data_IF_827282276519
#
_entry.id   IF_827282276519
#
_cell.length_a   1.000
_cell.length_b   1.000
_cell.length_c   1.000
_cell.angle_alpha   90.00
_cell.angle_beta   90.00
_cell.angle_gamma   90.00
#
_symmetry.space_group_name_H-M   'P 1'
#
loop_
_entity.id
_entity.type
_entity.pdbx_description
1 polymer ?
#
# COMPACT_ATOMS: atom_id res chain seq x y z
N UNK A 1 -75.14 -30.21 55.12
CA UNK A 1 -74.47 -28.78 53.85
C UNK A 1 -74.57 -29.65 52.62
N UNK A 2 -75.32 -29.03 51.45
CA UNK A 2 -75.29 -29.08 50.31
C UNK A 2 -74.13 -28.28 49.67
N UNK A 3 -73.15 -29.47 49.28
CA UNK A 3 -72.07 -29.14 48.49
C UNK A 3 -72.93 -28.98 47.12
N UNK A 4 -72.71 -27.44 46.43
CA UNK A 4 -72.95 -27.20 45.00
C UNK A 4 -72.06 -27.74 44.62
N UNK A 5 -72.20 -28.39 43.39
CA UNK A 5 -71.26 -29.35 42.21
C UNK A 5 -70.43 -28.46 41.09
N UNK A 6 -70.73 -27.26 41.59
CA UNK A 6 -70.22 -26.22 40.73
C UNK A 6 -68.76 -25.55 40.25
N UNK A 7 -67.81 -26.33 41.32
CA UNK A 7 -67.03 -25.95 41.53
C UNK A 7 -66.05 -26.55 40.89
N UNK A 8 -65.84 -27.81 40.09
CA UNK A 8 -64.69 -28.62 39.16
C UNK A 8 -64.71 -27.88 38.14
N UNK A 9 -66.18 -27.21 37.19
CA UNK A 9 -66.51 -27.11 36.44
C UNK A 9 -65.74 -25.79 35.87
N UNK A 10 -65.32 -24.69 36.86
CA UNK A 10 -64.81 -23.38 37.08
C UNK A 10 -63.56 -23.37 36.86
N UNK A 11 -62.92 -24.27 36.84
CA UNK A 11 -61.52 -24.45 37.45
C UNK A 11 -61.01 -25.48 36.54
N UNK A 12 -61.25 -26.40 35.26
CA UNK A 12 -61.04 -26.65 34.67
C UNK A 12 -61.08 -25.61 33.04
N UNK A 13 -61.98 -24.26 33.58
CA UNK A 13 -62.39 -23.34 32.33
C UNK A 13 -61.30 -22.50 32.55
N UNK A 14 -60.94 -22.26 33.67
CA UNK A 14 -59.58 -21.24 33.67
C UNK A 14 -58.17 -21.81 33.62
N UNK A 15 -58.27 -23.30 33.76
CA UNK A 15 -56.85 -23.89 32.76
C UNK A 15 -56.79 -23.66 31.71
N UNK A 16 -57.43 -23.69 30.64
CA UNK A 16 -58.16 -23.40 29.39
C UNK A 16 -57.42 -22.31 28.84
N UNK A 17 -57.45 -21.18 29.32
CA UNK A 17 -57.15 -19.60 29.06
C UNK A 17 -55.93 -19.57 29.55
N UNK A 18 -54.87 -19.97 30.22
CA UNK A 18 -53.58 -19.62 30.17
C UNK A 18 -52.62 -19.26 29.10
N UNK A 19 -52.04 -18.54 28.93
CA UNK A 19 -51.22 -18.28 27.89
C UNK A 19 -49.86 -19.57 27.66
N UNK A 20 -49.91 -20.04 26.52
CA UNK A 20 -48.96 -20.73 26.07
C UNK A 20 -47.57 -20.62 25.59
N UNK A 21 -46.72 -20.58 26.28
CA UNK A 21 -45.08 -19.83 25.80
C UNK A 21 -44.82 -20.30 24.79
N UNK A 22 -44.89 -19.21 23.64
CA UNK A 22 -44.07 -19.70 22.43
C UNK A 22 -42.66 -19.82 22.34
N UNK A 23 -41.88 -21.06 21.61
CA UNK A 23 -40.77 -20.35 21.23
C UNK A 23 -40.39 -20.56 19.78
N UNK A 24 -39.85 -19.52 19.09
CA UNK A 24 -39.78 -19.44 17.28
C UNK A 24 -38.28 -19.39 17.25
N UNK A 25 -37.82 -20.46 16.62
CA UNK A 25 -36.30 -20.27 16.00
C UNK A 25 -36.42 -20.52 14.57
N UNK A 26 -35.73 -20.37 13.83
CA UNK A 26 -35.20 -20.02 12.34
C UNK A 26 -34.25 -20.93 12.23
N UNK A 27 -34.12 -22.34 11.38
CA UNK A 27 -33.17 -22.84 10.41
C UNK A 27 -33.01 -22.66 9.31
N UNK A 28 -31.71 -22.59 9.03
CA UNK A 28 -30.95 -22.52 7.53
C UNK A 28 -31.50 -23.84 6.65
N UNK A 29 -32.27 -24.02 5.91
CA UNK A 29 -32.15 -25.30 5.08
C UNK A 29 -31.49 -25.43 4.18
N UNK A 30 -32.24 -26.54 3.05
CA UNK A 30 -31.07 -26.61 1.66
C UNK A 30 -30.94 -25.17 0.84
N UNK A 31 -29.78 -25.18 0.57
CA UNK A 31 -29.41 -23.90 -0.65
C UNK A 31 -30.68 -24.22 -2.08
N UNK A 32 -31.08 -23.20 -2.57
CA UNK A 32 -31.96 -23.52 -4.00
C UNK A 32 -31.24 -23.27 -5.46
N UNK A 33 -30.40 -22.10 -5.04
CA UNK A 33 -29.99 -21.93 -6.34
C UNK A 33 -28.90 -20.70 -5.60
N UNK A 34 -27.96 -20.29 -6.48
CA UNK A 34 -26.76 -18.95 -6.28
C UNK A 34 -27.36 -17.84 -7.72
N UNK A 35 -27.85 -16.68 -7.52
CA UNK A 35 -27.74 -15.97 -8.56
C UNK A 35 -27.48 -14.34 -8.18
N UNK A 36 -26.79 -13.81 -9.78
CA UNK A 36 -26.14 -12.75 -9.50
C UNK A 36 -27.42 -11.20 -10.08
N UNK A 37 -27.11 -10.32 -9.25
CA UNK A 37 -28.34 -9.21 -9.36
C UNK A 37 -27.21 -8.25 -10.02
N UNK A 38 -27.51 -7.37 -10.84
CA UNK A 38 -26.37 -5.78 -11.14
C UNK A 38 -27.61 -4.69 -10.27
N UNK A 39 -27.30 -4.05 -9.47
CA UNK A 39 -27.81 -3.09 -9.24
C UNK A 39 -27.33 -1.80 -9.64
N UNK A 40 -28.03 -0.84 -10.38
CA UNK A 40 -26.97 0.65 -10.44
C UNK A 40 -26.99 1.38 -9.37
N UNK A 41 -25.56 2.01 -8.80
CA UNK A 41 -25.53 2.88 -7.37
C UNK A 41 -26.05 3.83 -8.12
N UNK A 42 -26.19 4.46 -9.40
CA UNK A 42 -26.39 5.84 -9.98
C UNK A 42 -24.72 7.05 -9.47
N UNK A 43 -23.87 6.32 -8.67
CA UNK A 43 -23.13 7.14 -8.65
C UNK A 43 -22.11 7.20 -10.18
N UNK A 44 -21.50 8.30 -10.24
CA UNK A 44 -21.06 8.51 -11.43
C UNK A 44 -19.49 8.96 -10.85
N UNK A 45 -18.13 8.32 -11.39
CA UNK A 45 -16.88 8.37 -11.29
C UNK A 45 -16.21 9.01 -12.54
N UNK A 46 -15.40 9.71 -12.43
CA UNK A 46 -14.55 10.73 -13.49
C UNK A 46 -12.90 10.10 -13.29
N UNK A 47 -12.41 9.86 -14.28
CA UNK A 47 -11.00 9.63 -14.22
C UNK A 47 -10.64 10.11 -15.59
N UNK A 48 -9.26 10.13 -15.18
CA UNK A 48 -8.28 10.53 -16.02
C UNK A 48 -7.26 9.80 -16.75
N UNK A 49 -7.12 8.96 -17.67
CA UNK A 49 -6.29 8.37 -18.59
C UNK A 49 -5.06 8.85 -18.76
N UNK A 50 -4.13 8.76 -18.89
CA UNK A 50 -2.59 9.78 -19.74
C UNK A 50 -1.82 8.92 -20.51
N UNK A 51 -1.78 9.34 -22.14
CA UNK A 51 -1.23 8.62 -22.69
C UNK A 51 0.22 9.98 -23.27
N UNK A 52 1.29 9.13 -22.88
CA UNK A 52 2.72 10.11 -23.27
C UNK A 52 3.41 9.41 -24.74
N UNK A 53 3.48 10.56 -25.42
CA UNK A 53 4.15 10.35 -27.01
C UNK A 53 4.82 11.72 -27.56
N UNK A 54 5.96 11.74 -27.78
CA UNK A 54 6.63 13.19 -27.91
C UNK A 54 5.85 13.26 -29.30
N UNK A 55 5.66 14.69 -29.47
CA UNK A 55 5.92 15.91 -28.43
C UNK A 55 4.42 16.42 -27.66
N UNK A 56 3.75 15.80 -27.20
CA UNK A 56 2.02 15.63 -26.83
C UNK A 56 2.58 14.68 -25.66
N UNK A 57 1.41 15.06 -24.73
CA UNK A 57 0.95 14.38 -23.80
C UNK A 57 -0.53 14.74 -23.40
N UNK A 58 -1.66 13.67 -23.80
CA UNK A 58 -2.60 13.26 -24.00
C UNK A 58 -3.57 12.66 -22.79
N UNK A 59 -4.54 13.41 -21.87
CA UNK A 59 -5.52 13.00 -21.12
C UNK A 59 -6.65 12.89 -21.85
N UNK A 60 -7.22 11.57 -21.50
CA UNK A 60 -8.30 11.09 -22.05
C UNK A 60 -9.84 11.28 -20.67
N UNK A 61 -10.29 11.94 -20.72
CA UNK A 61 -11.42 11.89 -19.45
C UNK A 61 -12.82 10.94 -19.46
N UNK A 62 -12.79 10.12 -18.96
CA UNK A 62 -13.87 8.77 -18.88
C UNK A 62 -14.50 9.18 -17.78
N UNK A 63 -16.11 9.24 -18.13
CA UNK A 63 -17.29 9.33 -17.13
C UNK A 63 -17.85 7.37 -17.24
N UNK A 64 -17.86 6.78 -15.62
CA UNK A 64 -18.06 5.89 -15.61
C UNK A 64 -19.25 5.42 -14.57
N UNK A 65 -19.96 5.23 -14.83
CA UNK A 65 -21.17 4.09 -13.85
C UNK A 65 -20.81 3.60 -12.51
N UNK A 66 -20.87 3.45 -11.33
CA UNK A 66 -20.19 2.43 -10.52
C UNK A 66 -21.67 1.17 -10.63
N UNK A 67 -21.33 0.05 -11.17
CA UNK A 67 -22.40 -1.15 -11.15
C UNK A 67 -22.11 -1.65 -10.02
N UNK A 68 -23.00 -2.05 -9.30
CA UNK A 68 -22.39 -3.52 -7.79
C UNK A 68 -23.08 -4.39 -8.49
N UNK A 69 -22.41 -5.56 -8.55
CA UNK A 69 -23.15 -7.01 -9.03
C UNK A 69 -22.76 -7.89 -7.22
N UNK A 70 -24.25 -7.97 -7.43
CA UNK A 70 -24.12 -9.01 -6.01
C UNK A 70 -24.76 -10.67 -6.13
N UNK A 71 -23.80 -11.18 -5.46
CA UNK A 71 -24.20 -13.21 -5.32
C UNK A 71 -24.93 -12.99 -4.16
N UNK A 72 -26.24 -13.44 -4.72
CA UNK A 72 -27.32 -13.97 -3.84
C UNK A 72 -27.39 -16.04 -3.31
N UNK A 73 -27.29 -16.04 -2.86
CA UNK A 73 -27.84 -17.19 -2.18
C UNK A 73 -29.58 -17.24 -1.77
N UNK A 74 -29.80 -17.93 -2.47
CA UNK A 74 -31.91 -17.97 -2.29
C UNK A 74 -31.68 -19.70 -1.59
N UNK A 75 -31.80 -19.93 -0.28
CA UNK A 75 -32.35 -20.89 0.50
C UNK A 75 -33.48 -21.45 0.99
N UNK A 76 -33.98 -22.12 1.54
CA UNK A 76 -35.15 -22.92 2.54
C UNK A 76 -34.63 -22.49 3.70
N UNK A 77 -36.07 -21.47 4.52
CA UNK A 77 -35.66 -21.20 6.19
C UNK A 77 -37.15 -21.95 6.64
N UNK A 78 -36.81 -22.71 7.28
CA UNK A 78 -37.41 -23.39 8.05
C UNK A 78 -37.85 -22.23 9.46
N UNK A 79 -39.00 -21.88 9.90
CA UNK A 79 -39.61 -21.30 10.89
C UNK A 79 -40.34 -22.01 11.47
N UNK A 80 -39.47 -22.89 12.77
CA UNK A 80 -40.05 -23.46 13.91
C UNK A 80 -40.25 -22.56 14.98
N UNK A 81 -42.01 -23.46 15.03
CA UNK A 81 -42.76 -22.17 15.91
C UNK A 81 -43.13 -23.56 17.29
N UNK A 82 -42.63 -23.64 18.20
CA UNK A 82 -42.93 -24.75 19.52
C UNK A 82 -43.85 -24.40 20.38
N UNK A 83 -44.81 -25.07 20.76
CA UNK A 83 -45.58 -24.75 21.73
C UNK A 83 -45.49 -25.72 22.98
N UNK A 84 -44.46 -25.14 24.32
CA UNK A 84 -44.59 -26.47 25.04
C UNK A 84 -45.39 -26.07 26.55
N UNK A 85 -46.20 -26.54 27.19
CA UNK A 85 -46.29 -26.71 28.55
C UNK A 85 -45.73 -27.00 29.57
N UNK A 86 -45.53 -26.64 30.11
CA UNK A 86 -43.92 -27.20 31.12
C UNK A 86 -44.74 -28.11 32.45
N UNK A 87 -46.23 -27.69 32.55
CA UNK A 87 -47.03 -28.19 33.73
C UNK A 87 -47.75 -29.37 33.01
N UNK A 88 -47.81 -29.77 31.79
CA UNK A 88 -48.93 -30.78 30.93
C UNK A 88 -48.19 -32.01 31.89
N UNK A 89 -47.19 -32.38 31.85
CA UNK A 89 -46.35 -33.94 32.73
C UNK A 89 -46.86 -33.94 34.08
N UNK A 90 -46.30 -33.03 35.24
CA UNK A 90 -46.95 -32.79 36.47
C UNK A 90 -48.21 -32.90 36.85
N UNK A 91 -49.52 -32.56 36.03
CA UNK A 91 -51.16 -32.37 35.85
C UNK A 91 -51.33 -33.72 35.94
N UNK A 92 -50.79 -34.30 34.47
CA UNK A 92 -51.27 -35.77 34.01
C UNK A 92 -50.90 -36.91 35.21
N UNK A 93 -49.76 -36.89 35.70
CA UNK A 93 -49.23 -37.62 36.49
C UNK A 93 -49.52 -37.89 37.82
N UNK A 94 -50.09 -36.83 38.37
CA UNK A 94 -50.55 -36.41 39.96
C UNK A 94 -52.10 -37.04 39.38
N UNK A 95 -52.94 -36.22 38.48
CA UNK A 95 -53.82 -36.45 37.84
C UNK A 95 -54.26 -37.60 38.19
N UNK A 96 -53.47 -38.43 37.19
CA UNK A 96 -53.39 -40.28 36.62
C UNK A 96 -53.17 -40.58 38.29
N UNK A 97 -52.45 -40.75 39.00
CA UNK A 97 -51.97 -41.36 40.78
C UNK A 97 -53.54 -41.08 41.50
N UNK A 98 -53.98 -40.02 41.54
CA UNK A 98 -55.16 -39.40 42.73
C UNK A 98 -56.25 -40.14 41.78
N UNK A 99 -56.29 -40.20 41.08
CA UNK A 99 -57.73 -40.56 40.05
C UNK A 99 -57.78 -42.09 40.55
N UNK A 100 -56.53 -42.86 40.28
CA UNK A 100 -56.13 -44.43 40.30
C UNK A 100 -56.85 -44.86 41.73
N UNK A 101 -55.75 -44.50 42.70
CA UNK A 101 -55.55 -43.98 44.04
C UNK A 101 -57.18 -43.93 44.70
N UNK A 102 -57.98 -43.29 44.29
CA UNK A 102 -58.98 -42.71 44.27
C UNK A 102 -60.25 -43.42 44.27
N UNK A 103 -60.06 -43.93 42.81
CA UNK A 103 -61.06 -45.13 42.27
C UNK A 103 -61.01 -46.07 43.19
N UNK A 104 -59.57 -46.59 43.35
CA UNK A 104 -59.21 -47.96 43.82
C UNK A 104 -60.02 -48.41 45.44
N UNK A 105 -59.95 -46.67 46.25
CA UNK A 105 -60.47 -46.79 47.50
C UNK A 105 -61.87 -47.29 47.41
N UNK A 106 -62.57 -46.65 46.45
CA UNK A 106 -63.86 -46.68 46.03
C UNK A 106 -64.73 -47.81 45.71
N UNK A 107 -63.67 -48.66 45.06
CA UNK A 107 -63.91 -49.71 44.48
C UNK A 107 -63.88 -51.01 45.40
N UNK A 108 -62.56 -50.98 46.35
CA UNK A 108 -62.43 -51.49 47.04
C UNK A 108 -63.45 -51.18 48.56
N UNK A 109 -64.36 -49.99 48.22
CA UNK A 109 -65.32 -50.29 49.50
C UNK A 109 -66.09 -51.18 50.61
N UNK A 110 -66.17 -52.07 49.35
CA UNK A 110 -67.57 -53.57 50.16
C UNK A 110 -66.09 -54.29 51.07
N UNK A 111 -64.72 -54.11 50.63
CA UNK A 111 -63.69 -55.02 51.43
C UNK A 111 -63.36 -54.25 53.16
N UNK A 112 -63.80 -53.36 53.28
CA UNK A 112 -63.70 -52.53 54.66
C UNK A 112 -64.63 -52.64 55.52
N UNK A 113 -64.33 -52.74 57.11
CA UNK A 113 -65.44 -52.94 57.82
C UNK A 113 -66.37 -51.90 57.94
N UNK A 114 -67.53 -51.67 57.67
CA UNK A 114 -68.39 -50.61 58.68
C UNK A 114 -68.61 -50.19 59.69
N UNK A 115 -68.14 -51.36 60.52
CA UNK A 115 -68.12 -50.77 61.93
C UNK A 115 -67.26 -50.06 62.43
N UNK A 116 -67.78 -48.99 63.69
CA UNK A 116 -67.17 -47.75 64.15
C UNK A 116 -65.81 -47.85 64.48
N UNK A 117 -64.60 -47.04 64.08
CA UNK A 117 -63.35 -46.80 65.17
C UNK A 117 -63.43 -47.28 66.53
N UNK A 118 -63.01 -47.91 67.47
CA UNK A 118 -63.28 -47.82 69.05
C UNK A 118 -61.89 -47.26 69.43
N UNK A 119 -60.90 -47.42 68.39
CA UNK A 119 -59.37 -46.97 68.56
C UNK A 119 -58.96 -45.11 68.85
N UNK A 120 -60.25 -44.79 68.20
CA UNK A 120 -60.55 -43.21 67.92
C UNK A 120 -62.02 -42.96 68.73
N UNK A 121 -61.64 -41.78 69.94
CA UNK A 121 -62.71 -41.52 70.82
C UNK A 121 -62.97 -40.11 70.71
N UNK A 122 -63.79 -39.12 70.06
CA UNK A 122 -63.84 -37.85 69.66
C UNK A 122 -64.05 -37.12 71.13
N UNK A 123 -63.82 -35.37 71.53
CA UNK A 123 -63.79 -35.19 72.50
C UNK A 123 -65.34 -35.44 73.37
N UNK A 124 -66.01 -35.45 72.66
CA UNK A 124 -68.02 -35.77 73.05
C UNK A 124 -68.01 -37.31 73.21
N UNK A 125 -67.24 -38.00 73.25
CA UNK A 125 -67.26 -39.54 73.50
C UNK A 125 -67.97 -40.43 72.43
N UNK A 126 -67.98 -40.28 70.96
CA UNK A 126 -68.15 -40.55 70.18
C UNK A 126 -67.20 -41.59 69.75
N UNK A 127 -67.43 -42.89 68.63
CA UNK A 127 -66.33 -43.43 68.20
C UNK A 127 -66.17 -42.73 66.96
N UNK A 128 -64.96 -43.06 66.34
CA UNK A 128 -63.99 -42.73 65.05
C UNK A 128 -64.74 -43.19 63.66
N UNK A 129 -64.72 -42.39 62.92
CA UNK A 129 -65.86 -43.13 61.48
C UNK A 129 -64.92 -44.57 61.20
N UNK A 130 -66.09 -45.40 60.41
CA UNK A 130 -65.29 -46.87 60.11
C UNK A 130 -64.46 -46.50 59.23
N UNK A 131 -63.75 -47.53 59.08
CA UNK A 131 -62.62 -47.87 58.17
C UNK A 131 -63.35 -47.52 56.42
N UNK A 132 -64.70 -48.15 56.26
CA UNK A 132 -65.12 -47.88 54.89
C UNK A 132 -65.82 -46.20 54.84
N UNK A 133 -66.03 -45.09 55.86
CA UNK A 133 -66.17 -43.56 55.89
C UNK A 133 -65.30 -43.29 55.49
N UNK A 134 -63.95 -43.74 55.85
CA UNK A 134 -62.77 -42.99 56.15
C UNK A 134 -62.18 -43.13 54.29
N UNK A 135 -62.30 -44.22 54.11
CA UNK A 135 -62.11 -44.87 52.40
C UNK A 135 -63.26 -44.26 51.34
N UNK A 136 -64.09 -43.89 51.78
CA UNK A 136 -65.40 -43.32 50.83
C UNK A 136 -64.85 -41.68 50.55
N UNK A 137 -64.62 -41.50 52.00
CA UNK A 137 -64.46 -39.59 52.09
C UNK A 137 -63.15 -39.53 51.53
N UNK A 138 -61.92 -40.55 51.69
CA UNK A 138 -60.83 -39.87 51.05
C UNK A 138 -60.38 -39.99 49.44
N UNK A 139 -61.18 -41.76 49.34
CA UNK A 139 -61.62 -41.83 47.73
C UNK A 139 -62.50 -40.93 46.96
N UNK A 140 -63.65 -40.28 47.51
CA UNK A 140 -64.15 -39.50 46.61
C UNK A 140 -63.25 -38.06 46.60
N UNK A 141 -62.34 -37.57 47.79
CA UNK A 141 -61.45 -36.56 47.58
C UNK A 141 -60.41 -36.62 46.59
N UNK A 142 -59.83 -37.95 46.46
CA UNK A 142 -58.77 -37.92 45.64
C UNK A 142 -59.07 -38.05 44.15
N UNK A 143 -60.36 -38.66 43.92
CA UNK A 143 -61.19 -38.34 42.51
C UNK A 143 -61.46 -37.04 42.13
N UNK A 144 -61.95 -36.53 42.90
CA UNK A 144 -62.38 -35.13 42.45
C UNK A 144 -61.28 -33.97 42.61
N UNK A 145 -59.99 -34.36 43.26
CA UNK A 145 -59.14 -33.66 42.99
C UNK A 145 -58.48 -34.12 41.93
N UNK A 146 -58.33 -35.45 41.57
CA UNK A 146 -57.38 -36.38 40.16
C UNK A 146 -57.85 -36.09 38.86
N UNK A 147 -59.59 -36.08 38.97
CA UNK A 147 -60.08 -35.95 37.55
C UNK A 147 -59.49 -34.49 36.70
N UNK A 148 -59.83 -34.06 37.45
CA UNK A 148 -60.01 -32.15 37.21
C UNK A 148 -58.33 -31.78 36.40
N UNK A 149 -57.38 -32.17 36.84
CA UNK A 149 -55.77 -32.84 37.16
C UNK A 149 -55.58 -33.22 35.60
N UNK A 150 -55.72 -34.38 35.50
CA UNK A 150 -56.03 -35.51 34.50
C UNK A 150 -56.29 -34.51 32.92
N UNK A 151 -57.19 -33.99 33.47
CA UNK A 151 -58.24 -33.33 32.39
C UNK A 151 -57.56 -32.37 31.48
N UNK A 152 -56.76 -31.48 32.73
CA UNK A 152 -55.69 -30.48 32.63
C UNK A 152 -54.70 -30.88 31.56
N UNK A 153 -54.24 -31.80 32.03
CA UNK A 153 -52.62 -32.18 31.72
C UNK A 153 -53.43 -33.16 30.43
N UNK A 154 -54.30 -33.51 30.16
CA UNK A 154 -54.42 -33.72 28.62
C UNK A 154 -54.63 -32.70 27.46
N UNK A 155 -55.23 -32.15 28.00
CA UNK A 155 -55.97 -30.73 27.24
C UNK A 155 -54.45 -30.07 26.90
N UNK A 156 -53.30 -29.39 27.48
CA UNK A 156 -52.33 -29.00 27.69
C UNK A 156 -51.40 -29.79 26.96
N UNK A 157 -51.37 -30.92 26.76
CA UNK A 157 -50.64 -31.95 25.92
C UNK A 157 -51.10 -31.94 24.34
N UNK A 158 -52.33 -32.04 24.34
CA UNK A 158 -52.84 -32.01 22.90
C UNK A 158 -52.96 -30.48 22.27
N UNK A 159 -52.49 -29.51 22.91
CA UNK A 159 -52.26 -28.06 22.72
C UNK A 159 -50.94 -28.29 22.25
N UNK A 160 -50.04 -28.97 22.78
CA UNK A 160 -48.48 -28.65 22.66
C UNK A 160 -48.21 -29.40 21.03
N UNK A 161 -47.13 -28.64 20.66
CA UNK A 161 -46.79 -29.51 19.10
C UNK A 161 -45.97 -28.25 18.17
N UNK A 162 -45.24 -28.79 17.40
CA UNK A 162 -44.21 -27.80 16.65
C UNK A 162 -45.20 -27.83 15.39
N UNK A 163 -44.73 -26.52 14.79
CA UNK A 163 -45.41 -26.18 13.46
C UNK A 163 -44.15 -25.52 12.49
N UNK A 164 -43.94 -26.12 11.86
CA UNK A 164 -43.00 -25.88 10.85
C UNK A 164 -43.80 -25.07 9.64
N UNK A 165 -42.96 -23.87 9.17
CA UNK A 165 -43.39 -22.92 8.25
C UNK A 165 -42.10 -22.97 7.13
N UNK A 166 -42.50 -23.13 6.09
CA UNK A 166 -41.34 -22.84 4.80
C UNK A 166 -41.05 -21.43 4.75
N UNK A 167 -39.96 -20.82 4.45
CA UNK A 167 -40.16 -19.34 3.23
C UNK A 167 -39.18 -19.71 2.79
N UNK A 168 -39.14 -18.56 1.82
CA UNK A 168 -37.32 -18.79 0.97
C UNK A 168 -36.99 -17.15 1.33
N UNK A 169 -35.58 -17.65 2.05
CA UNK A 169 -34.64 -16.77 2.60
C UNK A 169 -33.96 -16.27 1.27
N UNK A 170 -33.34 -14.95 1.31
CA UNK A 170 -32.30 -14.28 0.56
C UNK A 170 -31.14 -14.04 1.45
N UNK A 171 -29.74 -14.13 0.60
CA UNK A 171 -28.83 -13.67 1.58
C UNK A 171 -27.68 -12.81 0.54
N UNK A 172 -27.00 -11.91 0.60
CA UNK A 172 -25.95 -11.48 -0.14
C UNK A 172 -24.60 -11.90 0.24
N UNK A 173 -24.08 -12.84 -0.27
CA UNK A 173 -22.47 -13.99 -0.17
C UNK A 173 -21.49 -13.15 -0.66
N UNK A 174 -21.57 -12.68 -1.50
CA UNK A 174 -20.47 -11.49 -2.22
C UNK A 174 -20.91 -10.31 -2.65
N UNK A 175 -20.34 -8.96 -2.95
CA UNK A 175 -20.44 -8.19 -3.86
C UNK A 175 -19.38 -7.63 -4.38
N UNK A 176 -19.50 -7.36 -5.10
CA UNK A 176 -18.09 -6.37 -6.35
C UNK A 176 -18.76 -5.25 -6.90
N UNK A 177 -18.16 -4.04 -6.49
CA UNK A 177 -18.64 -2.80 -7.25
C UNK A 177 -17.25 -2.34 -8.37
N UNK A 178 -17.59 -2.25 -9.26
CA UNK A 178 -16.55 -1.91 -10.73
C UNK A 178 -17.23 -0.55 -11.88
N UNK A 179 -16.63 -0.31 -11.89
CA UNK A 179 -16.83 0.67 -13.21
C UNK A 179 -17.55 0.14 -14.19
N UNK A 180 -18.81 0.43 -14.79
CA UNK A 180 -19.56 0.03 -15.87
C UNK A 180 -20.01 1.25 -17.17
N UNK A 181 -20.51 1.25 -17.96
CA UNK A 181 -20.95 2.27 -19.03
C UNK A 181 -19.69 3.12 -19.34
N UNK A 182 -18.80 3.04 -19.14
CA UNK A 182 -17.57 3.64 -19.75
C UNK A 182 -17.65 4.64 -20.74
N UNK A 183 -17.75 5.96 -20.41
CA UNK A 183 -18.19 6.75 -21.71
C UNK A 183 -17.12 7.71 -21.97
N UNK A 184 -16.80 8.89 -22.76
CA UNK A 184 -16.06 10.02 -22.75
C UNK A 184 -16.51 11.12 -22.40
N UNK A 185 -15.90 11.73 -21.52
CA UNK A 185 -16.67 13.12 -20.97
C UNK A 185 -16.36 14.24 -21.19
N UNK A 186 -16.39 14.98 -22.11
CA UNK A 186 -16.92 16.50 -22.56
C UNK A 186 -16.74 17.41 -21.42
N UNK A 187 -15.76 18.82 -21.95
CA UNK A 187 -16.13 19.41 -21.08
C UNK A 187 -14.85 20.37 -20.45
N UNK A 188 -14.60 21.23 -19.87
CA UNK A 188 -13.63 22.54 -19.61
C UNK A 188 -13.11 21.77 -18.15
N UNK A 189 -11.54 21.58 -18.90
CA UNK A 189 -10.39 20.98 -17.83
C UNK A 189 -10.02 22.40 -17.27
N UNK A 190 -9.49 22.32 -15.87
CA UNK A 190 -8.89 22.76 -14.85
C UNK A 190 -8.05 22.22 -14.11
N UNK A 191 -6.86 22.59 -14.47
CA UNK A 191 -5.32 22.41 -13.37
C UNK A 191 -5.51 22.90 -12.39
N UNK A 192 -5.57 21.89 -10.93
CA UNK A 192 -5.41 22.59 -9.69
C UNK A 192 -4.20 21.67 -8.79
N UNK A 193 -4.41 22.31 -7.53
CA UNK A 193 -3.49 22.04 -6.54
C UNK A 193 -1.64 22.43 -7.17
N UNK A 194 -1.09 23.19 -7.46
CA UNK A 194 0.18 23.30 -7.87
C UNK A 194 0.58 24.84 -7.40
N UNK A 195 1.85 25.30 -7.40
CA UNK A 195 2.96 26.34 -7.18
C UNK A 195 2.31 26.97 -7.79
N UNK A 196 2.04 28.46 -7.41
CA UNK A 196 1.65 29.72 -8.65
C UNK A 196 -0.01 29.77 -9.55
N UNK A 197 -0.26 30.70 -10.18
CA UNK A 197 -1.44 30.71 -10.77
C UNK A 197 -1.69 29.62 -11.37
N UNK A 198 -2.99 28.88 -11.40
CA UNK A 198 -3.25 27.75 -12.03
C UNK A 198 -3.10 28.00 -13.18
N UNK A 199 -3.13 27.27 -14.58
CA UNK A 199 -3.35 27.32 -15.70
C UNK A 199 -4.29 27.82 -16.37
N UNK A 200 -4.70 28.19 -17.55
CA UNK A 200 -5.69 28.56 -18.15
C UNK A 200 -6.69 27.32 -18.40
N UNK A 201 -7.92 27.42 -18.01
CA UNK A 201 -8.94 26.28 -18.65
C UNK A 201 -8.53 25.66 -19.99
N UNK A 202 -9.54 24.51 -20.21
CA UNK A 202 -9.02 24.16 -21.99
C UNK A 202 -10.02 23.26 -21.94
N UNK A 203 -11.20 23.56 -23.30
CA UNK A 203 -11.70 22.32 -23.57
C UNK A 203 -11.62 21.31 -24.19
N UNK A 204 -12.18 20.31 -23.86
CA UNK A 204 -12.14 18.97 -24.48
C UNK A 204 -12.50 18.54 -25.82
N UNK A 205 -12.08 17.55 -26.38
CA UNK A 205 -12.50 17.13 -27.78
C UNK A 205 -12.49 15.38 -27.76
N UNK A 206 -14.08 14.90 -28.03
CA UNK A 206 -14.51 13.70 -27.87
C UNK A 206 -13.80 12.96 -26.52
N UNK A 207 -13.78 13.91 -25.41
CA UNK A 207 -13.08 13.00 -23.88
C UNK A 207 -11.52 13.70 -23.98
N UNK A 208 -10.84 13.97 -25.14
CA UNK A 208 -9.69 14.28 -25.08
C UNK A 208 -9.07 15.40 -25.21
N UNK A 209 -8.18 15.63 -24.05
CA UNK A 209 -7.29 17.13 -24.05
C UNK A 209 -5.66 16.31 -24.24
N UNK A 210 -4.94 17.21 -25.77
CA UNK A 210 -4.04 17.04 -25.80
C UNK A 210 -2.91 18.50 -25.45
N UNK A 211 -1.73 18.17 -24.55
CA UNK A 211 -0.91 19.19 -24.38
C UNK A 211 0.28 19.17 -25.12
N UNK A 212 1.09 20.03 -25.81
CA UNK A 212 2.34 19.81 -25.95
C UNK A 212 3.65 20.07 -24.93
N UNK A 213 4.61 19.24 -25.39
CA UNK A 213 5.82 20.19 -24.56
C UNK A 213 5.93 21.25 -23.98
N UNK A 214 5.78 22.39 -25.05
CA UNK A 214 6.27 23.80 -24.51
C UNK A 214 5.01 24.21 -23.38
N UNK A 215 3.57 23.92 -23.93
CA UNK A 215 2.86 24.04 -22.99
C UNK A 215 2.94 23.33 -21.65
N UNK A 216 3.14 22.64 -21.06
CA UNK A 216 3.18 21.84 -20.01
C UNK A 216 4.60 21.63 -19.18
N UNK A 217 5.79 22.36 -19.63
CA UNK A 217 6.98 22.54 -19.38
C UNK A 217 6.74 23.49 -17.97
N UNK A 218 6.04 24.48 -18.44
CA UNK A 218 5.66 25.72 -17.43
C UNK A 218 4.54 25.56 -16.66
N UNK A 219 3.68 24.28 -16.50
CA UNK A 219 2.41 23.76 -15.36
C UNK A 219 2.81 23.39 -14.39
N UNK A 220 2.22 24.26 -13.22
CA UNK A 220 2.47 23.21 -12.18
C UNK A 220 0.93 22.94 -12.04
N UNK A 221 0.63 21.80 -11.59
CA UNK A 221 -0.77 21.10 -10.85
C UNK A 221 -0.18 19.55 -10.55
N UNK A 222 -0.99 19.18 -9.49
CA UNK A 222 -1.38 17.78 -8.62
C UNK A 222 -2.46 16.84 -9.18
N UNK A 223 -3.72 17.73 -9.58
CA UNK A 223 -4.81 17.02 -10.49
C UNK A 223 -5.34 18.11 -11.27
N UNK A 224 -6.45 17.34 -12.06
CA UNK A 224 -7.33 17.80 -13.03
C UNK A 224 -8.40 17.87 -12.50
N UNK A 225 -9.40 18.64 -12.70
CA UNK A 225 -10.89 18.74 -13.22
C UNK A 225 -11.59 19.16 -14.38
N UNK A 226 -12.41 18.32 -14.74
CA UNK A 226 -13.72 18.45 -15.44
C UNK A 226 -15.34 18.97 -15.27
N UNK A 227 -15.35 20.24 -15.74
CA UNK A 227 -16.13 21.14 -15.16
C UNK A 227 -16.15 21.30 -13.56
N UNK A 228 -15.49 21.82 -13.08
CA UNK A 228 -15.47 21.30 -11.53
C UNK A 228 -15.36 20.37 -10.83
N UNK A 229 -15.25 19.42 -11.06
CA UNK A 229 -15.09 17.91 -10.91
C UNK A 229 -13.91 16.99 -10.46
N UNK A 230 -13.53 16.50 -9.79
CA UNK A 230 -11.90 16.25 -10.05
C UNK A 230 -12.03 14.82 -10.95
N UNK A 231 -11.26 14.90 -11.27
CA UNK A 231 -11.27 13.35 -12.00
C UNK A 231 -10.16 12.58 -11.44
N UNK A 232 -10.19 11.23 -11.68
CA UNK A 232 -9.16 10.48 -10.50
C UNK A 232 -8.12 10.06 -11.42
N UNK A 233 -6.61 10.08 -11.08
CA UNK A 233 -5.58 10.13 -12.07
C UNK A 233 -5.10 8.82 -11.25
N UNK A 234 -4.71 7.89 -11.62
CA UNK A 234 -3.91 7.00 -11.02
C UNK A 234 -2.54 7.19 -10.88
N UNK A 235 -2.55 6.25 -9.89
CA UNK A 235 -0.35 6.78 -9.51
C UNK A 235 0.44 6.60 -10.60
N UNK A 236 -0.04 5.72 -11.88
CA UNK A 236 0.89 5.74 -12.71
C UNK A 236 0.90 6.63 -14.18
N UNK A 237 -0.28 7.09 -13.93
CA UNK A 237 -0.55 8.59 -14.92
C UNK A 237 -0.43 9.85 -13.95
N UNK A 238 -0.29 9.73 -12.89
CA UNK A 238 0.77 10.94 -12.50
C UNK A 238 2.02 10.81 -12.31
N UNK A 239 2.71 9.46 -12.37
CA UNK A 239 4.32 9.70 -12.60
C UNK A 239 4.19 9.75 -14.46
N UNK A 240 3.59 9.49 -15.09
CA UNK A 240 3.38 9.98 -16.28
C UNK A 240 3.23 11.32 -16.79
N UNK A 241 2.24 12.01 -16.24
CA UNK A 241 2.50 13.36 -16.21
C UNK A 241 3.92 14.00 -15.97
N UNK A 242 4.40 13.48 -14.48
CA UNK A 242 5.64 14.29 -13.92
C UNK A 242 7.02 14.37 -15.04
N UNK A 243 7.01 12.59 -14.88
CA UNK A 243 8.11 12.48 -16.39
C UNK A 243 7.66 13.23 -16.88
N UNK A 244 6.96 13.26 -18.09
CA UNK A 244 6.80 13.97 -18.74
C UNK A 244 7.02 15.73 -19.25
N UNK A 245 6.62 16.29 -17.95
CA UNK A 245 6.84 17.24 -17.93
C UNK A 245 8.63 18.11 -17.77
N UNK A 246 8.91 16.88 -16.62
CA UNK A 246 10.37 17.19 -16.25
C UNK A 246 11.50 16.91 -17.98
N UNK A 247 10.73 16.02 -18.58
CA UNK A 247 11.10 16.01 -20.29
C UNK A 247 11.22 16.86 -20.69
N UNK A 248 10.10 17.08 -20.72
CA UNK A 248 9.76 18.57 -21.29
C UNK A 248 10.73 19.83 -21.09
N UNK A 249 10.77 20.32 -20.33
CA UNK A 249 11.57 21.11 -19.77
C UNK A 249 13.56 20.78 -20.13
N UNK A 250 13.47 19.70 -20.27
CA UNK A 250 15.05 18.93 -20.23
C UNK A 250 15.32 19.25 -21.68
N UNK A 251 14.49 18.89 -22.82
CA UNK A 251 14.69 18.91 -24.00
C UNK A 251 14.32 20.08 -24.85
N UNK A 252 13.12 21.08 -24.49
CA UNK A 252 12.71 22.39 -24.87
C UNK A 252 13.46 23.56 -24.44
N UNK A 253 14.06 23.58 -23.19
CA UNK A 253 14.51 24.62 -23.01
C UNK A 253 16.32 24.73 -23.15
N UNK A 254 16.39 26.04 -24.30
CA UNK A 254 17.96 26.72 -24.93
C UNK A 254 19.12 26.45 -23.75
N UNK A 255 19.83 25.66 -23.36
CA UNK A 255 21.05 26.14 -22.38
C UNK A 255 22.36 26.27 -23.45
N UNK A 256 22.65 27.83 -22.91
CA UNK A 256 23.76 28.09 -23.84
C UNK A 256 24.93 27.40 -23.20
N UNK A 257 25.69 27.39 -24.72
CA UNK A 257 26.72 26.63 -24.52
C UNK A 257 27.54 27.30 -23.21
N UNK A 258 28.06 28.67 -23.12
CA UNK A 258 28.53 29.06 -22.26
C UNK A 258 27.70 29.00 -20.62
N UNK A 259 27.02 28.50 -20.54
CA UNK A 259 26.28 28.20 -19.48
C UNK A 259 27.04 26.65 -18.77
N UNK A 260 26.94 25.82 -19.98
CA UNK A 260 27.63 24.37 -20.12
C UNK A 260 28.55 24.88 -18.97
N UNK A 261 29.71 25.77 -19.85
CA UNK A 261 30.96 25.40 -20.00
C UNK A 261 31.43 26.01 -18.70
N UNK A 262 30.38 26.94 -17.76
CA UNK A 262 30.39 27.16 -16.08
C UNK A 262 30.04 26.63 -15.60
N UNK A 263 29.10 25.24 -15.74
CA UNK A 263 28.48 24.20 -14.66
C UNK A 263 29.58 23.78 -14.17
N UNK A 264 31.03 22.87 -14.69
CA UNK A 264 31.57 21.97 -14.58
C UNK A 264 31.02 20.73 -14.57
N UNK A 265 32.25 19.91 -14.74
CA UNK A 265 32.37 18.46 -15.20
C UNK A 265 30.98 17.40 -14.63
N UNK A 266 30.58 18.25 -13.14
CA UNK A 266 29.84 16.77 -12.21
C UNK A 266 28.44 17.25 -12.64
N UNK A 267 27.90 18.46 -12.65
CA UNK A 267 27.02 18.88 -13.27
C UNK A 267 26.11 18.66 -14.35
N UNK A 268 27.24 18.29 -15.52
CA UNK A 268 27.25 18.15 -16.80
C UNK A 268 26.64 16.76 -17.11
N UNK A 269 27.50 15.54 -16.16
CA UNK A 269 27.19 14.18 -16.31
C UNK A 269 25.92 14.17 -15.46
N UNK A 270 25.23 14.76 -14.62
CA UNK A 270 24.00 14.42 -13.63
C UNK A 270 23.09 14.96 -15.05
N UNK A 271 23.16 15.77 -15.87
CA UNK A 271 22.02 16.70 -16.55
C UNK A 271 21.97 15.58 -17.62
N UNK A 272 23.21 14.97 -18.48
CA UNK A 272 23.23 13.97 -19.11
C UNK A 272 22.43 12.91 -18.99
N UNK A 273 22.32 12.34 -17.36
CA UNK A 273 21.56 10.75 -16.88
C UNK A 273 20.25 11.44 -17.45
N UNK A 274 19.93 12.70 -16.24
CA UNK A 274 18.61 13.15 -16.35
C UNK A 274 17.92 13.05 -17.61
N UNK A 275 18.86 13.79 -19.01
CA UNK A 275 18.31 13.88 -20.43
C UNK A 275 18.40 12.53 -20.79
N UNK A 276 19.18 11.43 -20.32
CA UNK A 276 18.75 9.98 -20.85
C UNK A 276 17.44 9.37 -20.60
N UNK A 277 17.08 9.78 -19.09
CA UNK A 277 16.28 9.23 -18.88
C UNK A 277 14.79 9.42 -19.32
N UNK A 278 14.86 10.36 -19.98
CA UNK A 278 13.87 10.86 -20.83
C UNK A 278 13.86 9.67 -22.38
N UNK A 279 14.39 8.72 -22.75
CA UNK A 279 14.57 7.46 -23.98
C UNK A 279 13.22 6.64 -23.52
N UNK A 280 12.76 6.86 -22.22
CA UNK A 280 11.61 6.34 -21.85
C UNK A 280 9.45 6.60 -22.42
N UNK A 281 9.97 8.07 -22.94
CA UNK A 281 9.07 8.31 -23.71
C UNK A 281 9.31 8.00 -25.65
N UNK A 282 7.69 7.84 -25.93
CA UNK A 282 7.93 7.44 -26.70
C UNK A 282 8.11 8.79 -28.12
N UNK A 283 9.67 8.29 -28.90
CA UNK A 283 9.49 9.95 -29.55
C UNK A 283 10.25 10.85 -29.63
N UNK A 284 10.62 10.96 -28.17
CA UNK A 284 11.48 12.05 -27.54
C UNK A 284 12.74 12.50 -28.38
N UNK A 285 13.31 13.35 -28.71
CA UNK A 285 14.47 13.36 -29.70
C UNK A 285 15.66 14.00 -28.41
N UNK A 286 15.86 12.88 -27.58
CA UNK A 286 16.91 12.44 -26.88
C UNK A 286 18.30 12.51 -27.12
N UNK A 287 18.50 12.00 -28.62
CA UNK A 287 19.80 11.99 -29.58
C UNK A 287 20.66 13.05 -29.45
N UNK A 288 19.81 13.87 -30.07
CA UNK A 288 20.51 15.20 -30.44
C UNK A 288 20.71 15.70 -28.94
N UNK A 289 20.58 16.09 -28.48
CA UNK A 289 20.03 16.67 -26.75
C UNK A 289 21.27 16.07 -26.17
N UNK A 290 21.81 14.91 -26.15
CA UNK A 290 22.59 13.74 -25.51
C UNK A 290 23.93 13.77 -26.66
N UNK A 291 23.82 14.46 -27.67
CA UNK A 291 25.14 14.55 -28.28
C UNK A 291 25.87 15.69 -27.84
N UNK A 292 24.80 16.96 -27.78
CA UNK A 292 25.53 18.13 -27.54
C UNK A 292 25.85 18.07 -26.28
N UNK A 293 25.03 17.53 -24.94
CA UNK A 293 26.08 17.19 -23.89
C UNK A 293 27.54 16.38 -24.05
N UNK A 294 27.90 15.26 -24.66
CA UNK A 294 28.59 14.94 -24.64
C UNK A 294 29.83 15.43 -25.34
N UNK A 295 29.78 16.85 -26.69
CA UNK A 295 30.21 17.65 -27.00
C UNK A 295 30.82 18.44 -25.91
N UNK A 296 29.94 18.80 -24.93
CA UNK A 296 30.34 20.05 -24.11
C UNK A 296 31.07 19.29 -22.97
N UNK A 297 30.92 18.00 -22.88
CA UNK A 297 31.88 17.11 -21.55
C UNK A 297 33.23 17.32 -22.06
N UNK A 298 33.43 16.66 -23.74
CA UNK A 298 34.28 16.72 -24.06
C UNK A 298 35.29 18.11 -24.45
N UNK A 299 34.88 18.88 -24.24
CA UNK A 299 35.09 20.30 -24.48
C UNK A 299 35.91 20.70 -22.99
N UNK A 300 35.05 20.13 -22.27
CA UNK A 300 36.28 20.42 -20.87
C UNK A 300 37.17 19.32 -20.28
N UNK A 301 37.27 18.21 -20.75
CA UNK A 301 37.98 17.17 -20.33
C UNK A 301 39.74 17.26 -21.09
N UNK A 302 39.32 18.47 -22.17
CA UNK A 302 40.61 19.47 -22.76
C UNK A 302 40.50 20.77 -22.13
N UNK A 303 40.93 20.92 -20.85
CA UNK A 303 41.63 22.21 -20.79
C UNK A 303 41.91 22.87 -21.95
N UNK A 304 41.86 23.79 -22.45
CA UNK A 304 42.50 24.78 -23.89
C UNK A 304 43.79 24.51 -23.37
N UNK A 305 44.87 24.22 -24.62
CA UNK A 305 46.04 23.98 -24.16
C UNK A 305 46.18 25.62 -24.15
N UNK A 306 46.95 26.59 -23.70
CA UNK A 306 47.15 27.91 -23.62
C UNK A 306 47.63 28.42 -25.16
N UNK A 307 46.74 29.27 -25.58
CA UNK A 307 46.96 29.20 -27.19
C UNK A 307 48.68 29.66 -27.28
N UNK A 308 49.80 28.93 -27.84
CA UNK A 308 50.90 29.32 -27.81
C UNK A 308 51.92 28.41 -26.95
N UNK A 309 51.69 27.44 -26.37
CA UNK A 309 52.32 26.36 -26.28
C UNK A 309 53.20 25.76 -26.99
N UNK A 310 54.34 25.26 -27.43
CA UNK A 310 55.02 24.54 -27.99
C UNK A 310 55.07 23.48 -28.35
N UNK A 311 54.39 22.89 -29.57
CA UNK A 311 54.82 21.36 -29.65
C UNK A 311 55.67 20.94 -29.54
N UNK A 312 56.19 19.78 -29.07
CA UNK A 312 57.28 19.24 -29.13
C UNK A 312 57.11 17.96 -28.79
N UNK A 313 57.97 17.26 -30.07
CA UNK A 313 58.08 15.85 -30.07
C UNK A 313 59.50 15.38 -29.59
N UNK A 314 60.27 15.81 -28.98
CA UNK A 314 61.51 14.91 -28.23
C UNK A 314 61.54 16.26 -26.94
N UNK A 315 62.65 15.31 -26.71
CA UNK A 315 63.79 16.20 -25.07
C UNK A 315 64.15 17.26 -25.50
N UNK A 316 64.75 17.24 -26.35
CA UNK A 316 65.54 18.41 -26.76
C UNK A 316 64.89 19.53 -27.36
N UNK A 317 63.60 19.03 -27.78
CA UNK A 317 62.97 20.41 -28.61
C UNK A 317 62.68 20.52 -27.29
N UNK A 318 62.01 20.13 -26.20
CA UNK A 318 61.08 20.68 -24.96
C UNK A 318 62.46 21.41 -23.98
N UNK A 319 63.33 21.12 -24.33
CA UNK A 319 64.74 22.06 -23.55
C UNK A 319 64.41 23.81 -24.53
N UNK A 320 64.75 23.17 -26.04
CA UNK A 320 64.89 24.19 -26.81
C UNK A 320 63.97 25.33 -26.61
N UNK A 321 62.49 25.01 -26.70
CA UNK A 321 61.15 25.71 -26.50
C UNK A 321 60.89 26.33 -25.51
N UNK A 322 61.01 25.44 -24.04
CA UNK A 322 60.77 26.23 -22.65
C UNK A 322 61.70 27.09 -21.94
N UNK A 323 63.39 26.47 -22.27
CA UNK A 323 64.31 27.23 -22.11
C UNK A 323 64.54 27.23 -20.46
N UNK A 324 64.38 26.03 -20.20
CA UNK A 324 64.29 25.87 -18.37
C UNK A 324 65.30 26.74 -17.78
N UNK A 325 64.76 27.50 -16.64
CA UNK A 325 65.75 28.32 -15.71
C UNK A 325 66.17 27.70 -14.52
N UNK A 326 65.27 26.84 -14.13
CA UNK A 326 65.46 26.06 -13.02
C UNK A 326 66.13 24.18 -13.70
N UNK A 327 67.55 24.09 -13.06
CA UNK A 327 67.55 22.62 -13.21
C UNK A 327 68.11 21.72 -11.72
N UNK A 328 66.69 20.70 -11.56
CA UNK A 328 66.85 19.93 -10.39
C UNK A 328 67.65 18.88 -10.77
N UNK A 329 68.13 18.39 -9.53
CA UNK A 329 68.86 17.65 -9.80
C UNK A 329 69.18 16.86 -8.26
N UNK A 330 69.20 15.64 -7.27
CA UNK A 330 68.99 15.13 -6.08
C UNK A 330 70.32 15.89 -5.63
N UNK A 331 71.25 16.61 -5.98
CA UNK A 331 72.11 17.68 -5.26
C UNK A 331 72.72 19.05 -5.27
N UNK A 332 71.53 18.96 -6.26
CA UNK A 332 71.07 20.99 -6.42
C UNK A 332 70.74 21.47 -5.10
N UNK A 333 71.52 22.55 -4.78
CA UNK A 333 71.31 23.68 -4.31
C UNK A 333 69.90 24.71 -4.82
N UNK A 334 69.08 24.37 -5.85
CA UNK A 334 68.03 24.88 -6.56
C UNK A 334 66.53 23.86 -5.77
N UNK A 335 66.84 22.57 -5.13
CA UNK A 335 65.93 22.08 -4.56
C UNK A 335 64.93 23.26 -3.24
N UNK A 336 65.66 23.88 -2.95
CA UNK A 336 65.62 24.86 -1.63
C UNK A 336 64.12 25.41 -2.38
N UNK A 337 64.22 25.84 -3.47
CA UNK A 337 63.44 26.88 -4.15
C UNK A 337 62.21 26.42 -4.32
N UNK A 338 61.80 24.84 -4.41
CA UNK A 338 60.98 24.49 -4.46
C UNK A 338 60.12 24.19 -3.07
N UNK A 339 60.57 24.74 -2.17
CA UNK A 339 59.75 25.03 -0.59
C UNK A 339 58.67 26.05 -0.47
N UNK A 340 58.75 27.21 -1.74
CA UNK A 340 57.67 28.07 -1.98
C UNK A 340 57.39 27.97 -3.40
N UNK A 341 56.91 27.02 -3.92
CA UNK A 341 56.69 26.84 -5.61
C UNK A 341 55.66 27.95 -5.85
N UNK A 342 54.89 28.62 -5.12
CA UNK A 342 54.16 29.75 -5.80
C UNK A 342 55.17 30.49 -6.37
N UNK A 343 56.09 30.93 -5.69
CA UNK A 343 56.98 31.83 -6.24
C UNK A 343 57.84 31.67 -7.84
N UNK A 344 57.60 30.30 -7.83
CA UNK A 344 57.93 29.63 -9.27
C UNK A 344 56.45 29.53 -10.39
N UNK A 345 55.80 30.02 -9.56
CA UNK A 345 54.74 29.09 -10.98
C UNK A 345 54.83 29.49 -12.45
N UNK A 346 54.67 28.53 -13.22
CA UNK A 346 54.82 29.10 -14.65
C UNK A 346 56.14 29.41 -15.37
N UNK A 347 56.97 28.83 -14.45
CA UNK A 347 58.67 29.10 -14.47
C UNK A 347 58.56 27.40 -15.45
N UNK A 348 59.74 27.62 -16.43
CA UNK A 348 60.04 26.08 -16.67
C UNK A 348 61.38 25.48 -15.96
N UNK A 349 61.39 24.10 -15.74
CA UNK A 349 62.34 23.72 -14.98
C UNK A 349 63.11 22.23 -16.11
N UNK A 350 64.01 21.34 -15.66
CA UNK A 350 64.27 20.43 -15.67
C UNK A 350 64.83 20.00 -14.68
N UNK A 351 63.93 18.40 -13.98
CA UNK A 351 63.80 17.60 -12.98
C UNK A 351 64.61 16.39 -13.50
N UNK A 352 65.59 16.04 -12.29
CA UNK A 352 66.26 14.56 -12.79
C UNK A 352 66.26 13.95 -11.21
N UNK A 353 65.55 12.52 -11.36
CA UNK A 353 64.72 12.34 -10.19
C UNK A 353 64.33 10.65 -9.96
N UNK A 354 63.82 9.95 -9.48
CA UNK A 354 63.70 8.73 -9.32
C UNK A 354 62.21 8.22 -9.42
N UNK A 355 61.47 7.83 -9.96
CA UNK A 355 60.29 7.78 -10.30
C UNK A 355 59.84 6.79 -9.19
N UNK A 356 58.77 6.98 -7.93
CA UNK A 356 58.84 6.39 -6.60
C UNK A 356 57.14 5.28 -7.09
N UNK A 357 56.30 6.29 -7.74
CA UNK A 357 55.03 5.68 -7.80
C UNK A 357 54.52 6.42 -8.81
N UNK A 358 53.16 5.93 -9.28
CA UNK A 358 52.06 6.71 -9.82
C UNK A 358 50.66 6.51 -9.21
N UNK A 359 50.03 8.18 -9.14
CA UNK A 359 48.44 8.19 -8.53
C UNK A 359 47.59 8.55 -9.61
N UNK A 360 47.37 7.20 -9.50
CA UNK A 360 45.94 7.23 -11.15
C UNK A 360 46.72 7.11 -11.92
N UNK A 361 45.99 7.87 -13.37
CA UNK A 361 46.62 7.74 -14.37
C UNK A 361 47.38 8.65 -15.38
N UNK A 362 47.04 9.93 -14.37
CA UNK A 362 47.51 11.18 -14.68
C UNK A 362 48.59 11.53 -14.49
N UNK A 363 49.39 11.56 -12.65
CA UNK A 363 50.08 12.12 -12.22
C UNK A 363 51.09 10.71 -11.67
N UNK A 364 52.47 11.08 -11.82
CA UNK A 364 53.40 10.56 -11.34
C UNK A 364 53.99 11.15 -9.94
N UNK A 365 54.36 10.39 -8.92
CA UNK A 365 55.35 10.65 -7.78
C UNK A 365 56.72 10.72 -7.82
N UNK A 366 58.00 11.71 -7.89
CA UNK A 366 59.26 11.72 -8.76
C UNK A 366 59.68 12.36 -7.13
N UNK A 367 60.69 11.33 -6.64
CA UNK A 367 61.68 11.87 -5.82
C UNK A 367 63.23 12.44 -6.21
N UNK A 368 63.10 13.55 -6.00
CA UNK A 368 64.52 14.44 -6.08
C UNK A 368 65.30 15.07 -5.33
N UNK A 369 66.37 13.90 -4.86
CA UNK A 369 66.84 13.82 -3.50
C UNK A 369 66.33 13.68 -2.47
N UNK A 370 66.12 14.69 -1.04
CA UNK A 370 65.02 14.58 -0.51
C UNK A 370 63.34 14.69 -0.26
N UNK A 371 63.14 15.60 -1.69
CA UNK A 371 61.78 16.36 -1.95
C UNK A 371 61.32 15.32 -3.05
N UNK A 372 60.02 14.81 -2.72
CA UNK A 372 58.88 14.76 -3.63
C UNK A 372 58.18 15.59 -4.30
N UNK A 373 57.86 15.38 -5.40
CA UNK A 373 57.78 16.25 -6.41
C UNK A 373 56.37 15.72 -6.87
N UNK A 374 55.41 16.53 -7.07
CA UNK A 374 54.16 15.42 -8.16
C UNK A 374 54.28 16.31 -9.63
N UNK A 375 54.46 14.82 -10.50
CA UNK A 375 54.04 15.28 -11.67
C UNK A 375 52.94 14.94 -12.76
N UNK A 376 52.21 16.10 -13.10
CA UNK A 376 50.72 15.67 -14.15
C UNK A 376 51.45 15.48 -15.18
N UNK A 377 51.07 14.47 -15.66
CA UNK A 377 51.29 13.87 -17.10
C UNK A 377 50.61 14.07 -18.66
N UNK A 378 49.51 14.68 -18.00
CA UNK A 378 48.43 14.31 -19.15
C UNK A 378 47.75 13.55 -19.39
N UNK A 379 46.09 13.40 -20.29
CA UNK A 379 46.02 12.16 -21.02
C UNK A 379 46.68 12.25 -22.04
N UNK A 380 47.37 10.69 -21.82
CA UNK A 380 48.32 10.58 -23.51
C UNK A 380 49.25 11.41 -23.74
N UNK A 381 50.59 11.07 -23.06
CA UNK A 381 51.79 11.51 -23.36
C UNK A 381 51.84 11.51 -24.30
N UNK A 382 52.99 12.44 -25.55
CA UNK A 382 53.14 12.23 -26.50
C UNK A 382 54.66 11.40 -26.65
N UNK A 383 54.96 11.25 -25.28
CA UNK A 383 56.81 10.60 -24.83
C UNK A 383 56.18 8.70 -24.50
N UNK A 384 54.70 8.22 -25.20
CA UNK A 384 54.47 7.25 -24.89
C UNK A 384 54.46 6.38 -23.62
N UNK A 385 54.84 5.14 -23.34
CA UNK A 385 53.97 4.15 -21.98
C UNK A 385 54.94 4.96 -20.66
N UNK A 386 54.37 5.50 -19.79
CA UNK A 386 55.71 5.55 -18.66
C UNK A 386 56.52 4.91 -18.49
N UNK A 387 57.82 5.47 -17.83
CA UNK A 387 58.95 4.67 -17.21
C UNK A 387 58.51 4.01 -16.03
N UNK A 388 58.86 2.34 -15.95
CA UNK A 388 58.87 1.89 -14.83
C UNK A 388 58.83 2.44 -13.23
N UNK A 389 58.30 2.16 -12.32
CA UNK A 389 58.62 2.71 -10.98
C UNK A 389 60.08 1.93 -10.57
N UNK A 390 60.38 2.98 -9.76
CA UNK A 390 61.93 2.67 -9.55
C UNK A 390 63.41 3.40 -10.70
N UNK A 391 62.70 3.70 -12.04
CA UNK A 391 63.44 4.29 -13.18
C UNK A 391 63.47 5.40 -12.70
N UNK A 392 65.00 6.08 -13.23
CA UNK A 392 65.95 7.07 -13.32
C UNK A 392 64.83 8.27 -14.53
N UNK A 393 64.24 8.97 -14.36
CA UNK A 393 63.35 10.04 -14.70
C UNK A 393 64.56 11.27 -15.27
N UNK A 394 63.99 11.79 -16.13
CA UNK A 394 64.64 13.29 -16.54
C UNK A 394 63.41 13.63 -17.33
N UNK A 395 62.94 14.88 -16.59
CA UNK A 395 62.07 15.39 -17.45
C UNK A 395 61.76 16.96 -17.47
N UNK A 396 61.37 17.68 -18.48
CA UNK A 396 61.08 18.98 -18.85
C UNK A 396 59.58 19.08 -17.79
N UNK A 397 58.97 20.33 -17.45
CA UNK A 397 57.95 20.54 -16.78
C UNK A 397 57.89 22.05 -16.47
N UNK A 398 56.60 22.76 -16.70
CA UNK A 398 56.02 24.00 -15.21
C UNK A 398 55.78 23.97 -14.62
N UNK A 399 55.88 24.52 -13.61
CA UNK A 399 55.44 24.37 -11.97
C UNK A 399 54.02 25.19 -11.79
N UNK A 400 53.73 24.45 -11.32
CA UNK A 400 51.84 25.04 -11.25
C UNK A 400 51.85 24.95 -9.87
N UNK A 401 52.54 25.14 -9.01
CA UNK A 401 52.25 25.85 -7.44
C UNK A 401 52.15 24.30 -6.63
N UNK A 402 51.33 24.22 -5.28
CA UNK A 402 51.64 23.68 -5.11
C UNK A 402 49.95 22.30 -4.61
N UNK A 403 50.09 21.50 -4.40
CA UNK A 403 48.88 20.31 -4.71
C UNK A 403 48.62 19.15 -3.46
N UNK A 404 47.90 18.77 -3.13
CA UNK A 404 47.69 17.99 -1.75
C UNK A 404 47.49 16.63 -2.65
N UNK A 405 47.71 15.46 -2.34
CA UNK A 405 46.65 14.39 -2.76
C UNK A 405 47.24 13.44 -1.52
N UNK A 406 46.15 13.21 -1.46
CA UNK A 406 45.96 12.54 0.34
C UNK A 406 46.13 13.36 1.26
N UNK A 407 47.50 12.73 1.76
CA UNK A 407 48.03 13.07 2.79
C UNK A 407 49.47 13.90 2.27
N UNK A 408 50.01 13.32 1.10
CA UNK A 408 51.57 14.23 0.22
C UNK A 408 50.59 15.67 -0.50
N UNK A 409 51.26 16.75 0.56
CA UNK A 409 51.43 18.20 0.54
C UNK A 409 53.04 18.17 -0.42
N UNK A 410 52.90 18.11 -2.00
CA UNK A 410 54.13 18.66 -2.29
C UNK A 410 53.92 19.79 -3.63
N UNK A 411 55.15 20.18 -4.01
CA UNK A 411 55.12 21.15 -5.81
C UNK A 411 54.62 20.12 -6.68
N UNK A 412 54.08 21.03 -7.50
CA UNK A 412 53.67 20.00 -9.12
C UNK A 412 54.19 20.90 -9.61
N UNK A 413 54.55 20.01 -11.23
CA UNK A 413 54.91 20.10 -12.07
C UNK A 413 53.95 19.56 -12.85
N UNK A 414 53.36 20.34 -13.98
CA UNK A 414 53.38 19.86 -15.42
C UNK A 414 53.99 19.31 -16.47
N UNK A 415 54.40 18.41 -16.70
CA UNK A 415 55.62 17.81 -17.51
C UNK A 415 54.93 17.54 -19.05
N UNK A 416 55.97 18.44 -19.79
CA UNK A 416 55.98 18.77 -20.90
C UNK A 416 56.56 17.83 -22.11
N UNK A 417 57.93 16.92 -21.21
CA UNK A 417 58.00 15.90 -21.77
C UNK A 417 59.25 14.78 -20.78
N UNK A 418 59.05 13.72 -20.37
CA UNK A 418 59.71 12.89 -19.62
C UNK A 418 60.13 11.38 -20.26
N UNK A 419 61.21 11.26 -20.16
CA UNK A 419 62.23 10.15 -20.76
C UNK A 419 62.56 9.61 -19.60
N UNK A 420 62.96 8.06 -19.34
CA UNK A 420 64.10 7.60 -19.19
C UNK A 420 65.51 8.07 -18.80
N UNK A 421 65.80 8.36 -17.97
CA UNK A 421 67.37 8.73 -17.78
C UNK A 421 68.37 7.78 -18.02
N UNK A 422 69.76 8.05 -19.10
CA UNK A 422 70.14 6.69 -18.78
C UNK A 422 71.23 6.63 -17.97
#
# INVERSE_FOLDING_TARGET
MRWKGGGAVGLALMAGCAPIPLERRVERGPLLRTYTQEVALGERTLAAEVEARWPRLTFRFLAAEVCRTEQHEEFIEHVITEQYDASAAPALSAGAVNTAVGGLLLLARPLFSNAPDRKEIDREGHYGPSARKRATVWGGALVVLGVPSLVTGIVQTLRSGARTETRKGDTVVSLREAPCRVLPANGTVEFAGGVGAPPAPRETADGTLSLTAEEIQGMHFAGVLLDGTPALLSSEAQERVTNFRVCARLLTEPVPAAEWARAGVGPLHALRQQVADCEGIPEAPVADRLRALDEALAAQAHPQEEPGAPRVGSFEEALAAYRPLLHLTPDSAALSRLEEPEALQGQALVLRGVLERYEGQNIAVVQVGPTRVLVFLGENPPWGTGAPRGSRVELVGVVMGRQRLGTLESPLVRAVWMRTAL
#
